data_IF_690610321399
#
_entry.id   IF_690610321399
#
_cell.length_a   1.000
_cell.length_b   1.000
_cell.length_c   1.000
_cell.angle_alpha   90.00
_cell.angle_beta   90.00
_cell.angle_gamma   90.00
#
_symmetry.space_group_name_H-M   'P 1'
#
loop_
_entity.id
_entity.type
_entity.pdbx_description
1 polymer ?
#
# COMPACT_ATOMS: atom_id res chain seq x y z
N UNK A 1 5.22 -16.36 -6.04
CA UNK A 1 5.30 -14.72 -6.20
C UNK A 1 4.41 -14.08 -5.42
N UNK A 2 3.09 -14.69 -5.38
CA UNK A 2 1.98 -13.70 -4.78
C UNK A 2 2.36 -13.92 -3.16
N UNK A 3 2.70 -15.12 -2.53
CA UNK A 3 2.86 -15.20 -1.06
C UNK A 3 3.99 -14.79 -0.64
N UNK A 4 4.97 -14.64 -1.79
CA UNK A 4 6.07 -13.96 -1.10
C UNK A 4 5.68 -12.75 -1.13
N UNK A 5 5.12 -11.79 -2.13
CA UNK A 5 5.07 -10.20 -1.87
C UNK A 5 4.23 -9.95 -0.51
N UNK A 6 3.22 -10.88 -0.11
CA UNK A 6 2.57 -10.98 1.22
C UNK A 6 3.44 -10.53 2.48
N UNK A 7 3.65 -9.94 3.70
CA UNK A 7 4.13 -10.05 4.58
C UNK A 7 3.57 -11.17 5.69
N UNK A 8 2.63 -11.22 5.48
CA UNK A 8 1.69 -12.04 6.81
C UNK A 8 1.97 -12.61 7.95
N UNK A 9 2.15 -11.06 8.74
CA UNK A 9 2.44 -11.46 9.92
C UNK A 9 0.76 -10.56 10.87
N UNK A 10 1.12 -11.43 11.82
CA UNK A 10 0.17 -10.29 13.01
C UNK A 10 0.35 -8.92 13.20
N UNK A 11 -0.98 -8.27 13.06
CA UNK A 11 -1.04 -6.78 13.60
C UNK A 11 -1.48 -7.16 14.68
N UNK A 12 -1.01 -5.73 15.50
CA UNK A 12 -1.12 -5.43 16.88
C UNK A 12 -1.60 -4.01 16.93
N UNK A 13 -1.94 -3.53 18.24
CA UNK A 13 -2.31 -2.09 18.18
C UNK A 13 -0.86 -1.16 17.93
N UNK A 14 -1.58 0.19 17.05
CA UNK A 14 -0.28 1.21 17.13
C UNK A 14 -0.74 2.53 17.57
N UNK A 15 0.27 3.10 16.72
CA UNK A 15 -0.12 4.92 17.68
C UNK A 15 -1.15 5.21 16.25
N UNK A 16 -1.11 5.16 14.71
CA UNK A 16 -1.80 5.35 13.65
C UNK A 16 -1.47 3.97 12.52
N UNK A 17 -2.68 4.49 11.50
CA UNK A 17 -2.60 3.41 10.19
C UNK A 17 -2.56 4.60 9.10
N UNK A 18 -2.05 4.29 7.99
CA UNK A 18 -1.77 5.04 6.39
C UNK A 18 -2.61 3.94 5.82
N UNK A 19 -3.77 3.83 5.16
CA UNK A 19 -4.20 3.67 4.12
C UNK A 19 -3.62 4.29 2.62
N UNK A 20 -2.87 3.19 1.79
CA UNK A 20 -1.86 4.10 0.92
C UNK A 20 -2.71 4.05 -0.60
N UNK A 21 -3.14 5.19 -1.71
CA UNK A 21 -4.04 5.12 -1.98
C UNK A 21 -3.25 4.52 -3.59
N UNK A 22 -4.42 4.17 -3.97
CA UNK A 22 -4.77 2.95 -5.28
C UNK A 22 -6.02 3.11 -5.97
N UNK A 23 -5.75 2.37 -6.98
CA UNK A 23 -7.23 1.81 -7.70
C UNK A 23 -8.37 1.35 -6.77
N UNK A 24 -7.68 0.53 -5.91
CA UNK A 24 -8.36 -0.34 -5.17
C UNK A 24 -8.66 0.23 -4.08
N UNK A 25 -10.73 -0.28 -3.49
CA UNK A 25 -11.19 0.52 -2.44
C UNK A 25 -11.13 -0.42 -1.16
N UNK A 26 -10.33 -1.87 -1.59
CA UNK A 26 -10.26 -2.83 -0.87
C UNK A 26 -9.48 -2.01 0.63
N UNK A 27 -8.27 -1.40 -0.03
CA UNK A 27 -7.70 -0.45 1.00
C UNK A 27 -8.40 0.27 2.04
N UNK A 28 -9.21 1.13 1.86
CA UNK A 28 -10.19 1.59 2.68
C UNK A 28 -11.03 0.81 3.25
N UNK A 29 -11.61 -0.56 3.03
CA UNK A 29 -12.36 -1.45 3.85
C UNK A 29 -11.44 -1.73 5.08
N UNK A 30 -10.71 -2.62 4.37
CA UNK A 30 -9.67 -3.05 5.12
C UNK A 30 -9.38 -1.93 6.39
N UNK A 31 -9.38 -0.88 6.33
CA UNK A 31 -8.58 0.17 7.06
C UNK A 31 -9.72 0.20 8.46
N UNK A 32 -11.30 0.35 7.51
CA UNK A 32 -12.55 0.19 8.48
C UNK A 32 -12.66 -0.75 9.72
N UNK A 33 -12.56 -2.14 8.83
CA UNK A 33 -12.31 -3.33 10.11
C UNK A 33 -11.27 -3.59 11.28
N UNK A 34 -10.10 -2.56 10.95
CA UNK A 34 -8.87 -2.99 11.84
C UNK A 34 -9.24 -1.28 12.53
N UNK A 35 -9.94 -0.47 12.04
CA UNK A 35 -10.39 0.85 13.00
C UNK A 35 -11.35 0.09 14.18
N UNK A 36 -12.15 -1.09 13.37
CA UNK A 36 -13.11 -0.94 14.57
C UNK A 36 -12.77 -2.34 15.43
N UNK A 37 -11.83 -2.77 15.26
CA UNK A 37 -11.00 -3.63 15.97
C UNK A 37 -10.07 -3.21 17.37
N UNK A 38 -9.83 -2.03 17.16
CA UNK A 38 -9.16 -0.80 18.14
C UNK A 38 -7.80 -1.04 18.05
N UNK A 39 -7.22 -1.25 16.91
CA UNK A 39 -5.81 -1.30 16.13
C UNK A 39 -5.24 0.36 15.68
N UNK A 40 -5.69 0.82 16.13
CA UNK A 40 -5.02 2.29 15.90
C UNK A 40 -6.52 3.21 15.94
N UNK A 41 -5.74 4.52 16.91
CA UNK A 41 -6.85 6.21 17.11
C UNK A 41 -6.90 6.85 15.97
N UNK A 42 -6.01 6.55 14.69
CA UNK A 42 -5.76 7.99 13.69
C UNK A 42 -5.57 6.99 12.50
N UNK A 43 -6.21 7.54 11.37
CA UNK A 43 -6.32 6.85 10.60
C UNK A 43 -5.68 8.05 9.37
N UNK A 44 -4.82 7.95 8.20
CA UNK A 44 -4.66 9.17 8.07
C UNK A 44 -5.17 8.02 6.09
N UNK A 45 -5.60 8.63 5.28
CA UNK A 45 -5.32 7.82 4.06
C UNK A 45 -4.92 9.33 2.94
N UNK A 46 -3.69 8.79 2.39
CA UNK A 46 -2.83 9.67 1.66
C UNK A 46 -2.82 9.00 -0.03
N UNK A 47 -2.59 10.07 -1.14
CA UNK A 47 -2.85 9.42 -2.28
C UNK A 47 -3.29 10.24 -3.00
N UNK A 48 -3.26 11.11 -4.04
CA UNK A 48 -3.34 11.99 -5.13
C UNK A 48 -4.40 11.36 -6.02
N UNK A 49 -4.26 11.48 -7.57
CA UNK A 49 -4.58 11.34 -8.37
C UNK A 49 -3.67 10.88 -8.99
N UNK A 50 -3.59 9.22 -9.61
CA UNK A 50 -2.82 8.52 -10.81
C UNK A 50 -3.72 8.82 -12.05
N UNK A 51 -3.32 8.33 -13.38
CA UNK A 51 -3.97 8.41 -14.85
C UNK A 51 -5.04 7.31 -14.77
N UNK A 52 -4.49 6.05 -14.14
CA UNK A 52 -5.43 4.82 -13.65
C UNK A 52 -6.71 4.93 -12.85
N UNK A 53 -6.71 6.53 -11.73
CA UNK A 53 -7.34 6.74 -10.78
C UNK A 53 -8.06 7.61 -11.21
N UNK A 54 -7.98 8.52 -11.59
CA UNK A 54 -9.07 9.66 -12.15
C UNK A 54 -10.37 9.86 -12.54
N UNK A 55 -10.54 8.86 -13.32
CA UNK A 55 -11.91 8.48 -13.99
C UNK A 55 -12.79 7.97 -12.74
N UNK A 56 -12.17 7.04 -11.92
CA UNK A 56 -13.42 6.01 -10.63
C UNK A 56 -13.32 7.52 -9.15
N UNK A 57 -12.27 7.75 -9.25
CA UNK A 57 -11.99 8.90 -8.32
C UNK A 57 -11.50 10.65 -8.02
N UNK A 58 -12.05 11.25 -9.25
CA UNK A 58 -11.91 12.21 -9.48
C UNK A 58 -11.32 13.82 -9.06
N UNK A 59 -11.83 13.29 -7.22
CA UNK A 59 -11.45 14.58 -6.38
C UNK A 59 -9.80 13.64 -5.56
N UNK A 60 -9.15 12.68 -5.84
CA UNK A 60 -8.37 12.16 -5.27
C UNK A 60 -8.67 10.73 -4.75
N UNK A 61 -7.43 9.61 -4.63
CA UNK A 61 -7.59 8.23 -3.88
C UNK A 61 -8.10 8.78 -2.47
N UNK A 62 -7.20 9.65 -1.17
CA UNK A 62 -7.22 9.62 -0.55
C UNK A 62 -8.75 10.56 -0.29
N UNK A 63 -9.43 10.89 -0.75
CA UNK A 63 -10.48 11.81 0.02
C UNK A 63 -11.74 10.93 -0.64
N UNK A 64 -11.58 10.22 -1.99
CA UNK A 64 -12.43 9.14 -2.05
C UNK A 64 -12.76 8.15 -0.94
N UNK A 65 -11.36 7.39 -0.31
CA UNK A 65 -10.87 6.51 0.35
C UNK A 65 -11.56 7.06 2.26
N UNK A 66 -11.34 8.35 2.15
CA UNK A 66 -12.16 8.82 3.82
C UNK A 66 -13.76 8.75 3.10
N UNK A 67 -14.15 9.35 2.29
CA UNK A 67 -16.16 9.14 2.40
C UNK A 67 -16.37 7.64 2.40
N UNK A 68 -15.70 6.82 1.91
CA UNK A 68 -16.22 5.21 1.88
C UNK A 68 -15.78 5.49 3.46
N UNK A 69 -14.41 5.19 4.27
CA UNK A 69 -14.66 5.38 5.48
C UNK A 69 -15.78 5.37 6.64
N UNK A 70 -15.95 7.04 6.39
CA UNK A 70 -16.97 7.64 7.03
C UNK A 70 -18.38 6.84 6.60
N UNK A 71 -19.04 6.42 5.16
CA UNK A 71 -20.28 6.20 5.18
C UNK A 71 -19.76 4.70 5.93
N UNK A 72 -18.98 3.80 6.07
CA UNK A 72 -18.55 2.72 6.80
C UNK A 72 -18.85 2.98 8.60
N UNK A 73 -18.99 4.03 8.77
CA UNK A 73 -19.06 4.71 10.08
C UNK A 73 -18.14 4.95 10.71
N UNK A 74 -16.41 5.19 10.70
CA UNK A 74 -15.29 5.61 11.14
C UNK A 74 -15.31 7.49 11.63
N UNK A 75 -15.61 7.60 12.80
CA UNK A 75 -15.49 8.79 12.92
C UNK A 75 -15.25 10.14 12.11
N UNK A 76 -15.25 11.33 11.61
CA UNK A 76 -14.86 12.34 10.68
C UNK A 76 -13.31 12.38 11.32
N UNK A 77 -13.27 12.98 12.43
CA UNK A 77 -12.23 13.20 13.47
C UNK A 77 -11.13 11.93 13.83
N UNK A 78 -11.46 11.04 13.43
CA UNK A 78 -10.44 9.64 13.21
C UNK A 78 -9.68 9.69 11.76
N UNK A 79 -10.27 10.51 11.08
CA UNK A 79 -9.77 10.44 9.55
C UNK A 79 -9.17 11.40 9.27
N UNK A 80 -7.65 11.81 8.88
CA UNK A 80 -7.26 12.69 8.24
C UNK A 80 -6.62 12.37 6.75
N UNK A 81 -6.77 13.08 5.77
CA UNK A 81 -6.85 13.36 4.62
C UNK A 81 -5.49 14.02 4.02
N UNK A 82 -4.27 13.00 3.08
CA UNK A 82 -3.09 13.72 2.64
C UNK A 82 -3.83 13.67 1.08
N UNK A 83 -3.75 14.41 0.17
CA UNK A 83 -4.00 14.62 -1.20
C UNK A 83 -3.09 14.47 -2.14
N UNK A 84 -2.02 14.52 -1.84
CA UNK A 84 -0.89 15.17 -2.79
C UNK A 84 -0.29 14.24 -3.44
N UNK A 85 0.23 13.02 -2.14
CA UNK A 85 1.69 11.99 -2.59
C UNK A 85 1.11 11.55 -4.25
N UNK A 86 2.14 11.06 -5.11
CA UNK A 86 2.23 10.47 -6.41
C UNK A 86 3.12 8.95 -6.30
N UNK A 87 3.38 8.60 -5.31
CA UNK A 87 4.34 7.36 -5.07
C UNK A 87 3.95 7.04 -3.47
N UNK A 88 4.68 5.77 -3.14
CA UNK A 88 4.57 5.00 -2.11
C UNK A 88 5.47 6.29 -1.07
N UNK A 89 6.99 6.49 -1.35
CA UNK A 89 7.60 7.42 -0.80
C UNK A 89 7.11 8.76 -0.49
N UNK A 90 6.55 9.28 -1.22
CA UNK A 90 5.87 10.55 -1.00
C UNK A 90 4.60 10.07 0.15
N UNK A 91 3.89 9.21 0.12
CA UNK A 91 2.49 8.38 0.70
C UNK A 91 2.96 8.99 2.18
N UNK A 92 4.03 8.57 2.47
CA UNK A 92 5.07 7.96 3.85
C UNK A 92 4.94 9.10 4.13
N UNK A 93 6.34 10.00 3.50
CA UNK A 93 6.69 11.44 3.94
C UNK A 93 5.75 12.60 4.11
N UNK A 94 4.81 12.10 3.17
CA UNK A 94 3.59 13.32 3.16
C UNK A 94 3.01 12.91 4.26
N UNK A 95 2.67 11.64 4.33
CA UNK A 95 1.91 11.65 6.05
C UNK A 95 2.29 11.64 7.52
N UNK A 96 3.60 11.78 7.02
CA UNK A 96 4.56 11.80 8.44
C UNK A 96 4.56 12.84 8.99
N UNK A 97 4.71 13.89 7.75
CA UNK A 97 4.47 15.63 8.00
C UNK A 97 3.31 16.34 8.42
N UNK A 98 2.07 15.52 8.23
CA UNK A 98 0.86 15.82 8.16
C UNK A 98 0.35 15.54 9.49
N UNK A 99 1.15 14.35 10.01
CA UNK A 99 0.90 13.73 11.47
C UNK A 99 1.75 14.85 12.93
N UNK A 100 2.55 15.23 12.43
CA UNK A 100 3.70 16.31 13.09
C UNK A 100 2.74 17.59 13.40
N UNK A 101 1.87 18.22 11.63
CA UNK A 101 1.52 19.47 11.65
C UNK A 101 0.25 18.68 12.71
N UNK A 102 0.11 17.85 13.03
CA UNK A 102 -1.58 17.95 14.13
C UNK A 102 -0.76 17.36 15.72
N UNK A 103 0.36 17.80 15.91
CA UNK A 103 1.45 17.72 17.29
C UNK A 103 0.75 15.73 17.75
N UNK A 104 0.74 14.98 16.77
CA UNK A 104 0.21 13.51 16.99
C UNK A 104 2.22 13.04 17.04
N UNK A 105 2.08 12.46 18.69
CA UNK A 105 3.55 11.36 18.93
C UNK A 105 2.70 9.84 17.76
N UNK A 106 3.58 9.57 17.27
CA UNK A 106 3.69 8.43 16.71
C UNK A 106 4.96 7.26 16.57
N UNK A 107 5.02 6.76 17.27
CA UNK A 107 5.94 5.67 17.42
C UNK A 107 5.76 4.11 16.74
N UNK A 108 4.68 4.13 16.10
CA UNK A 108 4.17 2.75 15.73
C UNK A 108 2.97 3.14 14.17
N UNK A 109 3.18 2.85 13.25
CA UNK A 109 2.54 2.19 12.41
C UNK A 109 2.12 1.52 11.35
N UNK A 110 0.54 1.66 10.72
CA UNK A 110 0.05 0.25 10.16
C UNK A 110 0.02 0.25 8.98
N UNK A 111 0.79 0.51 7.90
CA UNK A 111 0.62 0.18 6.44
C UNK A 111 -0.70 -0.35 5.90
N UNK A 112 -1.51 0.11 5.52
CA UNK A 112 -3.09 -0.55 5.02
C UNK A 112 -2.88 -0.47 3.63
N UNK A 113 -2.42 -1.57 2.40
CA UNK A 113 -2.32 -1.37 0.97
C UNK A 113 -3.11 -2.51 0.46
N UNK A 114 -3.20 -2.57 -0.78
CA UNK A 114 -3.33 -3.82 -2.04
C UNK A 114 -2.34 -4.89 -1.37
N UNK A 115 -2.46 -6.23 -1.46
CA UNK A 115 -2.44 -7.49 -1.19
C UNK A 115 -0.41 -7.24 -1.57
N UNK A 116 -0.51 -7.33 -2.81
CA UNK A 116 0.78 -7.30 -4.11
C UNK A 116 2.18 -6.31 -3.51
N UNK A 117 1.30 -5.20 -2.44
CA UNK A 117 2.23 -3.91 -2.60
C UNK A 117 3.07 -4.18 -1.14
N UNK A 118 2.49 -4.93 -0.15
CA UNK A 118 3.15 -5.35 1.49
C UNK A 118 4.52 -5.15 1.53
N UNK A 119 5.19 -5.81 0.95
CA UNK A 119 6.43 -6.04 1.19
C UNK A 119 7.32 -4.51 0.47
N UNK A 120 6.66 -3.87 -0.63
CA UNK A 120 7.34 -3.02 -0.75
C UNK A 120 7.42 -1.81 0.03
N UNK A 121 5.73 -1.40 0.40
CA UNK A 121 5.51 -0.46 1.49
C UNK A 121 6.43 -0.72 2.37
N UNK A 122 6.11 -1.64 2.84
CA UNK A 122 7.42 -1.92 3.94
C UNK A 122 8.49 -1.33 3.74
N UNK A 123 9.37 -2.12 2.92
CA UNK A 123 10.26 -1.84 2.77
C UNK A 123 10.80 -0.94 1.79
N UNK A 124 10.07 0.02 1.85
CA UNK A 124 10.03 1.86 1.24
C UNK A 124 9.99 2.72 2.94
N UNK A 125 9.00 2.13 3.88
CA UNK A 125 8.75 2.51 4.86
C UNK A 125 9.87 2.34 5.87
N UNK A 126 10.66 1.89 6.17
CA UNK A 126 12.26 1.46 6.63
C UNK A 126 13.33 2.30 5.96
N UNK A 127 12.80 2.79 4.88
CA UNK A 127 13.94 3.67 4.17
C UNK A 127 13.61 5.18 4.69
N UNK A 128 12.40 5.41 4.39
CA UNK A 128 11.92 7.02 4.78
C UNK A 128 11.53 7.47 5.96
N UNK A 129 11.25 6.60 7.10
CA UNK A 129 10.80 6.59 8.45
C UNK A 129 11.35 5.66 8.96
N UNK A 130 12.65 5.48 9.04
CA UNK A 130 13.38 4.61 9.82
C UNK A 130 12.73 4.41 11.19
N UNK A 131 13.07 5.64 12.03
CA UNK A 131 12.19 5.91 13.41
C UNK A 131 10.98 5.23 14.18
N UNK A 132 10.21 4.92 12.58
CA UNK A 132 8.90 4.21 13.38
C UNK A 132 8.68 2.78 13.38
N UNK A 133 8.36 1.81 14.27
CA UNK A 133 7.86 0.61 14.29
C UNK A 133 6.76 0.69 13.03
N UNK A 134 7.23 0.17 12.40
CA UNK A 134 6.05 -0.09 10.84
C UNK A 134 5.52 -1.87 11.27
N UNK A 135 4.18 -1.90 10.46
CA UNK A 135 3.76 -3.30 10.30
C UNK A 135 2.67 -2.82 9.17
N UNK A 136 2.42 -4.09 8.02
CA UNK A 136 1.84 -3.98 7.18
C UNK A 136 0.61 -4.66 7.05
N UNK A 137 -0.85 -4.50 6.77
CA UNK A 137 -1.93 -5.07 6.55
C UNK A 137 -2.63 -5.10 4.81
N UNK A 138 -3.06 -5.80 4.56
CA UNK A 138 -4.42 -6.05 3.28
C UNK A 138 -5.23 -6.60 3.61
N UNK A 139 -6.24 -6.90 2.53
CA UNK A 139 -7.17 -7.59 2.30
C UNK A 139 -6.66 -9.40 2.31
N UNK A 140 -7.40 -10.18 3.63
CA UNK A 140 -6.91 -11.24 3.87
C UNK A 140 -7.88 -12.49 2.29
N UNK A 141 -6.98 -12.17 0.75
CA UNK A 141 -7.68 -12.74 0.21
C UNK A 141 -6.70 -13.92 -0.75
N UNK A 142 -6.94 -14.56 -1.00
CA UNK A 142 -6.48 -16.11 -2.34
C UNK A 142 -6.10 -15.23 -3.49
N UNK A 143 -4.62 -15.22 -4.14
CA UNK A 143 -4.46 -15.23 -5.43
C UNK A 143 -5.70 -14.96 -6.44
N UNK A 144 -6.27 -16.02 -6.51
CA UNK A 144 -7.62 -16.50 -7.27
C UNK A 144 -8.70 -15.48 -7.31
N UNK A 145 -9.13 -15.64 -5.99
CA UNK A 145 -10.43 -14.62 -5.88
C UNK A 145 -9.93 -12.97 -6.01
N UNK A 146 -8.77 -12.58 -5.67
CA UNK A 146 -8.01 -11.50 -5.50
C UNK A 146 -8.36 -11.07 -7.59
N UNK A 147 -7.64 -12.18 -8.16
CA UNK A 147 -8.01 -11.83 -9.93
C UNK A 147 -9.36 -11.49 -9.64
N UNK A 148 -10.61 -12.52 -9.47
CA UNK A 148 -11.72 -12.24 -9.64
C UNK A 148 -12.58 -11.07 -9.56
N UNK A 149 -12.20 -10.50 -8.12
CA UNK A 149 -12.76 -9.79 -7.69
C UNK A 149 -12.11 -8.16 -8.54
N UNK A 150 -10.93 -7.96 -9.24
CA UNK A 150 -10.40 -7.36 -10.23
C UNK A 150 -10.81 -7.21 -11.37
N UNK A 151 -11.37 -8.35 -11.59
CA UNK A 151 -11.97 -8.61 -13.39
C UNK A 151 -10.92 -8.77 -14.25
N UNK A 152 -9.68 -7.98 -14.06
CA UNK A 152 -8.47 -8.29 -15.09
C UNK A 152 -7.39 -9.41 -14.60
N UNK A 153 -7.18 -10.24 -15.25
CA UNK A 153 -6.15 -11.19 -14.36
C UNK A 153 -5.20 -10.64 -15.04
N UNK A 154 -4.80 -10.18 -16.51
CA UNK A 154 -3.87 -9.55 -16.67
C UNK A 154 -2.66 -8.20 -16.43
N UNK A 155 -3.63 -7.07 -16.22
CA UNK A 155 -3.36 -6.37 -15.20
C UNK A 155 -3.14 -6.37 -13.72
N UNK A 156 -3.58 -7.52 -12.91
CA UNK A 156 -2.65 -8.12 -12.14
C UNK A 156 -1.79 -8.84 -12.01
N UNK A 157 -1.52 -9.73 -12.67
CA UNK A 157 -0.02 -10.45 -12.87
C UNK A 157 1.13 -9.20 -13.30
N UNK A 158 0.46 -8.18 -14.53
CA UNK A 158 1.64 -7.17 -14.42
C UNK A 158 2.27 -6.24 -13.35
N UNK A 159 1.28 -6.20 -12.70
CA UNK A 159 1.30 -5.40 -11.52
C UNK A 159 1.87 -6.37 -10.38
N UNK A 160 1.77 -7.55 -10.19
CA UNK A 160 2.80 -8.70 -9.38
C UNK A 160 3.87 -8.54 -10.16
N UNK A 161 4.58 -8.79 -11.25
CA UNK A 161 5.77 -8.07 -11.87
C UNK A 161 6.84 -7.07 -11.88
N UNK A 162 5.71 -5.95 -11.94
CA UNK A 162 6.40 -4.74 -11.60
C UNK A 162 6.56 -4.66 -9.97
N UNK A 163 5.91 -4.77 -9.26
CA UNK A 163 6.03 -4.94 -7.93
C UNK A 163 7.60 -5.90 -7.74
N UNK A 164 7.43 -6.86 -7.74
CA UNK A 164 8.60 -7.58 -7.60
C UNK A 164 9.96 -6.97 -8.25
N UNK A 165 10.11 -6.11 -9.52
CA UNK A 165 11.15 -5.66 -10.02
C UNK A 165 11.39 -3.89 -9.36
N UNK A 166 10.44 -3.61 -8.68
CA UNK A 166 11.03 -2.50 -7.86
C UNK A 166 11.31 -3.02 -6.36
N UNK A 167 10.96 -4.03 -5.86
CA UNK A 167 11.50 -4.72 -5.04
C UNK A 167 12.83 -4.74 -5.12
N UNK A 168 13.44 -5.71 -6.20
CA UNK A 168 15.02 -5.47 -6.51
C UNK A 168 15.64 -4.10 -6.90
N UNK A 169 14.90 -3.38 -7.46
CA UNK A 169 15.64 -2.05 -8.19
C UNK A 169 15.60 -1.02 -7.34
N UNK A 170 14.43 -0.56 -6.43
CA UNK A 170 14.42 0.39 -5.27
C UNK A 170 15.37 0.28 -4.34
N UNK A 171 15.91 -0.31 -4.12
CA UNK A 171 17.37 -0.45 -2.90
C UNK A 171 18.57 0.10 -3.76
N UNK A 172 18.52 0.02 -4.98
CA UNK A 172 20.17 0.25 -5.76
C UNK A 172 19.96 1.91 -5.82
N UNK A 173 18.55 2.47 -6.15
CA UNK A 173 18.35 3.74 -6.07
C UNK A 173 18.16 4.89 -4.84
N UNK A 174 17.88 4.34 -3.88
CA UNK A 174 17.56 4.75 -2.37
C UNK A 174 16.43 4.99 -2.04
N UNK A 175 15.38 4.24 -2.59
CA UNK A 175 13.80 4.48 -2.25
C UNK A 175 13.28 3.71 -1.58
N UNK A 176 14.46 2.25 -1.40
CA UNK A 176 13.40 1.25 -0.40
C UNK A 176 14.88 0.54 0.16
N UNK A 177 14.33 -0.12 1.26
CA UNK A 177 16.01 -1.03 1.95
C UNK A 177 15.80 -2.33 1.46
N UNK A 178 16.85 -3.17 1.11
CA UNK A 178 17.42 -4.70 0.60
C UNK A 178 16.13 -5.36 1.11
N UNK A 179 15.68 -5.95 0.15
CA UNK A 179 14.60 -7.31 0.19
C UNK A 179 15.19 -8.60 -0.22
N UNK A 180 15.44 -9.90 0.43
CA UNK A 180 16.13 -11.12 -0.18
C UNK A 180 14.82 -11.56 -1.12
N UNK A 181 15.22 -11.53 -2.19
CA UNK A 181 14.55 -12.45 -3.20
C UNK A 181 14.79 -13.71 -3.67
N UNK A 182 14.13 -15.01 -3.23
CA UNK A 182 14.02 -16.35 -3.71
C UNK A 182 14.25 -16.83 -4.82
N UNK A 183 15.38 -17.75 -5.28
CA UNK A 183 15.62 -18.20 -6.42
C UNK A 183 14.61 -18.39 -6.92
N UNK A 184 13.52 -19.38 -6.56
CA UNK A 184 12.15 -19.76 -6.96
C UNK A 184 11.67 -18.70 -7.38
N UNK A 185 11.09 -17.55 -6.77
CA UNK A 185 11.02 -16.22 -6.51
C UNK A 185 10.77 -15.41 -7.64
N UNK A 186 12.24 -15.15 -8.32
CA UNK A 186 13.39 -14.67 -9.23
C UNK A 186 12.81 -15.22 -10.69
N UNK A 187 12.94 -16.84 -10.44
CA UNK A 187 12.84 -17.60 -11.20
C UNK A 187 10.89 -17.54 -12.04
N UNK A 188 9.96 -17.54 -11.41
CA UNK A 188 8.38 -16.92 -11.42
C UNK A 188 8.69 -15.89 -11.98
N UNK A 189 9.46 -14.88 -11.83
CA UNK A 189 9.37 -13.36 -12.59
C UNK A 189 9.98 -13.30 -14.01
N UNK A 190 11.06 -14.24 -13.82
CA UNK A 190 11.49 -14.16 -15.36
C UNK A 190 10.98 -15.24 -16.13
N UNK A 191 10.17 -15.98 -16.07
CA UNK A 191 9.38 -16.57 -16.61
C UNK A 191 7.88 -15.95 -17.11
N UNK A 192 7.17 -14.82 -16.32
CA UNK A 192 5.92 -13.83 -16.52
C UNK A 192 6.19 -12.83 -17.21
N UNK A 193 7.85 -12.54 -17.42
CA UNK A 193 8.07 -11.73 -18.53
C UNK A 193 8.72 -11.90 -19.16
N UNK A 194 8.98 -13.02 -19.55
CA UNK A 194 9.18 -13.98 -20.82
C UNK A 194 7.74 -14.41 -21.94
N UNK A 195 6.89 -14.56 -21.06
CA UNK A 195 5.70 -14.04 -21.62
C UNK A 195 4.85 -13.38 -21.56
N UNK A 196 5.41 -11.75 -21.46
CA UNK A 196 4.99 -10.82 -21.69
C UNK A 196 3.97 -9.81 -20.76
N UNK A 197 4.49 -10.27 -19.63
CA UNK A 197 3.69 -9.95 -18.46
C UNK A 197 4.63 -8.47 -17.44
N UNK A 198 5.04 -7.77 -18.89
CA UNK A 198 5.91 -6.71 -18.57
C UNK A 198 5.11 -4.55 -18.29
N UNK A 199 3.93 -5.06 -18.79
CA UNK A 199 3.46 -3.21 -19.00
C UNK A 199 4.09 -2.42 -17.78
N UNK A 200 3.65 -3.45 -16.71
CA UNK A 200 4.31 -2.27 -15.34
C UNK A 200 5.55 -2.47 -14.97
N UNK A 201 6.67 -3.19 -15.87
CA UNK A 201 7.65 -2.86 -15.04
C UNK A 201 8.34 -1.35 -15.89
N UNK A 202 9.24 -0.65 -14.76
CA UNK A 202 9.61 0.56 -14.74
C UNK A 202 10.71 0.22 -15.82
N UNK A 203 11.09 1.69 -16.55
CA UNK A 203 11.70 1.30 -17.88
C UNK A 203 13.18 1.88 -17.05
N UNK A 204 13.87 1.13 -17.51
CA UNK A 204 15.83 1.85 -17.60
C UNK A 204 16.02 2.83 -18.38
#
# INVERSE_FOLDING_TARGET
>A
MWDYLLLDRPVRPCSAAIGLGSHDLGVATTAVGHYRAGLFPTLVFTGGNSPTTKDRFPRGEAVHYREHAIALGVPEDAVLVEPRAANTGQNITYTRTLLDQRGLAVDSVMLICKPYMERRAYATCRKVWPEVAVQCASERIGLEDYLAAIGDRKLVIDMLVGELQRIQEYPRLGFATEQPVPAPVRGAYDHLVRAGFDSRLVKS
#
